data_IF_414066870882
#
_entry.id   IF_414066870882
#
_cell.length_a   1.000
_cell.length_b   1.000
_cell.length_c   1.000
_cell.angle_alpha   90.00
_cell.angle_beta   90.00
_cell.angle_gamma   90.00
#
_symmetry.space_group_name_H-M   'P 1'
#
loop_
_entity.id
_entity.type
_entity.pdbx_description
1 polymer ?
#
# COMPACT_ATOMS: atom_id res chain seq x y z
N UNK A 1 -69.50 -6.16 -40.01
CA UNK A 1 -70.45 -5.67 -39.13
C UNK A 1 -70.00 -6.01 -37.35
N UNK A 2 -69.50 -4.99 -36.81
CA UNK A 2 -68.47 -5.31 -35.39
C UNK A 2 -69.94 -5.89 -34.22
N UNK A 3 -69.36 -7.03 -33.60
CA UNK A 3 -69.97 -6.66 -32.13
C UNK A 3 -68.74 -7.15 -31.12
N UNK A 4 -69.20 -6.35 -30.04
CA UNK A 4 -68.05 -6.34 -28.76
C UNK A 4 -67.64 -7.27 -28.02
N UNK A 5 -66.12 -7.10 -27.50
CA UNK A 5 -66.07 -7.58 -26.42
C UNK A 5 -66.63 -8.43 -25.41
N UNK A 6 -66.81 -9.39 -24.22
CA UNK A 6 -67.36 -9.39 -23.18
C UNK A 6 -66.20 -9.41 -22.49
N UNK A 7 -66.25 -8.51 -21.14
CA UNK A 7 -65.08 -9.13 -19.48
C UNK A 7 -65.13 -10.12 -18.94
N UNK A 8 -64.43 -10.48 -18.85
CA UNK A 8 -64.29 -11.21 -17.04
C UNK A 8 -63.86 -12.91 -17.22
N UNK A 9 -62.32 -12.60 -17.01
CA UNK A 9 -62.13 -13.91 -15.77
C UNK A 9 -62.23 -15.45 -16.29
N UNK A 10 -60.90 -16.19 -16.40
CA UNK A 10 -60.71 -17.46 -15.59
C UNK A 10 -59.12 -17.62 -16.09
N UNK A 11 -58.47 -18.71 -15.15
CA UNK A 11 -57.17 -19.41 -14.85
C UNK A 11 -56.15 -18.67 -14.69
N UNK A 12 -55.61 -18.86 -13.73
CA UNK A 12 -54.04 -19.38 -13.02
C UNK A 12 -53.25 -20.56 -13.45
N UNK A 13 -52.13 -20.83 -13.44
CA UNK A 13 -51.15 -20.19 -13.19
C UNK A 13 -49.78 -20.63 -13.50
N UNK A 14 -48.72 -20.63 -13.12
CA UNK A 14 -46.99 -21.18 -13.79
C UNK A 14 -46.82 -20.16 -14.36
N UNK A 15 -45.98 -18.97 -14.43
CA UNK A 15 -44.40 -19.21 -13.78
C UNK A 15 -44.03 -18.13 -13.37
N UNK A 16 -43.81 -17.80 -12.10
CA UNK A 16 -42.42 -18.05 -11.58
C UNK A 16 -41.50 -17.67 -12.56
N UNK A 17 -41.12 -16.17 -12.95
CA UNK A 17 -40.11 -15.64 -13.90
C UNK A 17 -39.78 -14.97 -12.44
N UNK A 18 -39.42 -15.84 -11.48
CA UNK A 18 -38.30 -15.04 -10.43
C UNK A 18 -37.30 -14.95 -11.82
N UNK A 19 -36.91 -13.29 -11.74
CA UNK A 19 -36.16 -12.49 -11.95
C UNK A 19 -35.02 -13.00 -11.07
N UNK A 20 -34.26 -14.29 -11.32
CA UNK A 20 -33.31 -13.92 -10.26
C UNK A 20 -32.29 -12.98 -10.77
N UNK A 21 -32.44 -11.84 -10.00
CA UNK A 21 -31.61 -11.06 -9.47
C UNK A 21 -30.46 -11.86 -8.96
N UNK A 22 -29.69 -12.53 -9.56
CA UNK A 22 -28.34 -12.34 -9.22
C UNK A 22 -27.54 -11.73 -8.35
N UNK A 23 -28.16 -10.74 -7.46
CA UNK A 23 -27.12 -9.87 -7.50
C UNK A 23 -25.91 -10.54 -7.20
N UNK A 24 -25.33 -10.06 -8.08
CA UNK A 24 -23.26 -10.83 -7.67
C UNK A 24 -22.97 -9.52 -6.96
N UNK A 25 -23.56 -9.90 -5.67
CA UNK A 25 -22.84 -8.87 -4.47
C UNK A 25 -20.93 -8.92 -5.35
N UNK A 26 -20.22 -8.76 -6.30
CA UNK A 26 -18.97 -8.62 -6.06
C UNK A 26 -18.65 -6.70 -5.30
N UNK A 27 -18.06 -7.06 -4.10
CA UNK A 27 -17.96 -6.03 -3.91
C UNK A 27 -16.16 -5.76 -4.03
N UNK A 28 -16.26 -4.55 -4.66
CA UNK A 28 -15.22 -4.50 -5.60
C UNK A 28 -13.93 -4.04 -4.38
N UNK A 29 -12.96 -4.67 -4.32
CA UNK A 29 -12.05 -4.06 -2.98
C UNK A 29 -11.07 -3.27 -3.73
N UNK A 30 -11.20 -1.52 -3.03
CA UNK A 30 -10.74 -0.78 -2.89
C UNK A 30 -9.24 -0.47 -2.90
N UNK A 31 -8.53 -0.03 -3.32
CA UNK A 31 -6.81 0.00 -2.35
C UNK A 31 -6.96 1.21 -1.70
N UNK A 32 -7.12 2.58 -2.16
CA UNK A 32 -6.65 3.56 -1.70
C UNK A 32 -8.14 3.74 -0.56
N UNK A 33 -7.19 4.51 0.51
CA UNK A 33 -8.16 4.04 1.81
C UNK A 33 -8.12 3.60 2.51
N UNK A 34 -8.01 2.00 2.34
CA UNK A 34 -8.32 0.99 3.11
C UNK A 34 -7.41 0.85 4.41
N UNK A 35 -7.66 0.10 5.75
CA UNK A 35 -6.86 -0.33 6.26
C UNK A 35 -6.27 -1.38 6.01
N UNK A 36 -5.44 -1.68 7.24
CA UNK A 36 -4.85 -3.07 7.49
C UNK A 36 -5.56 -4.02 7.65
N UNK A 37 -6.48 -3.97 8.21
CA UNK A 37 -7.25 -4.68 9.41
C UNK A 37 -7.99 -5.26 7.30
N UNK A 38 -8.77 -4.37 6.63
CA UNK A 38 -9.66 -4.65 5.44
C UNK A 38 -8.21 -4.88 4.37
N UNK A 39 -6.96 -4.98 3.97
CA UNK A 39 -6.25 -5.39 3.19
C UNK A 39 -5.63 -6.76 3.74
N UNK A 40 -5.67 -7.42 5.30
CA UNK A 40 -5.49 -8.30 5.62
C UNK A 40 -6.41 -9.35 5.42
N UNK A 41 -7.76 -8.42 5.43
CA UNK A 41 -8.91 -9.55 5.05
C UNK A 41 -9.15 -9.75 3.54
N UNK A 42 -8.61 -8.85 2.32
CA UNK A 42 -8.57 -9.04 1.29
C UNK A 42 -7.68 -10.17 1.01
N UNK A 43 -6.61 -10.03 1.80
CA UNK A 43 -5.76 -11.25 1.71
C UNK A 43 -5.80 -12.42 1.82
N UNK A 44 -6.43 -12.56 2.87
CA UNK A 44 -7.53 -13.87 3.39
C UNK A 44 -8.43 -14.49 2.29
N UNK A 45 -9.34 -13.77 1.56
CA UNK A 45 -9.78 -13.97 0.75
C UNK A 45 -9.41 -14.63 -0.43
N UNK A 46 -8.38 -14.01 -0.47
CA UNK A 46 -7.74 -14.30 -1.93
C UNK A 46 -8.00 -13.19 -2.80
N UNK A 47 -8.97 -12.13 -2.70
CA UNK A 47 -9.65 -11.07 -3.25
C UNK A 47 -8.09 -10.25 -3.80
N UNK A 48 -6.99 -10.08 -3.36
CA UNK A 48 -5.46 -9.18 -2.97
C UNK A 48 -4.45 -10.09 -2.88
N UNK A 49 -3.31 -10.38 -3.56
CA UNK A 49 -1.97 -10.24 -3.24
C UNK A 49 -1.19 -9.38 -2.65
N UNK A 50 0.06 -9.54 -1.59
CA UNK A 50 1.04 -8.53 -1.85
C UNK A 50 1.59 -8.37 -2.94
N UNK A 51 1.90 -8.89 -4.07
CA UNK A 51 2.32 -8.41 -4.87
C UNK A 51 1.57 -7.72 -5.85
N UNK A 52 0.51 -7.86 -5.59
CA UNK A 52 -0.75 -6.86 -6.48
C UNK A 52 -0.55 -5.60 -5.47
N UNK A 53 -0.77 -5.52 -4.66
CA UNK A 53 -1.01 -4.62 -3.52
C UNK A 53 0.45 -3.31 -3.83
N UNK A 54 1.56 -3.91 -3.47
CA UNK A 54 2.89 -3.22 -4.30
C UNK A 54 3.24 -3.03 -5.24
N UNK A 55 2.59 -3.89 -6.23
CA UNK A 55 2.40 -3.11 -7.88
C UNK A 55 1.29 -2.33 -8.22
N UNK A 56 0.41 -2.19 -7.45
CA UNK A 56 -0.49 -0.64 -7.65
C UNK A 56 0.13 0.49 -7.04
N UNK A 57 0.66 0.50 -5.62
CA UNK A 57 1.83 1.67 -5.21
C UNK A 57 2.54 1.89 -5.77
N UNK A 58 3.93 0.86 -6.34
CA UNK A 58 4.71 1.29 -7.11
C UNK A 58 3.93 2.35 -8.52
N UNK A 59 2.98 1.91 -8.87
CA UNK A 59 2.20 2.32 -10.00
C UNK A 59 1.86 3.73 -10.08
N UNK A 60 1.41 4.02 -8.39
CA UNK A 60 1.23 5.24 -8.06
C UNK A 60 2.22 6.24 -7.64
N UNK A 61 3.46 5.46 -7.41
CA UNK A 61 4.40 5.81 -6.94
C UNK A 61 4.89 7.07 -8.57
N UNK A 62 5.36 5.80 -9.94
CA UNK A 62 5.08 6.14 -10.75
C UNK A 62 4.42 7.62 -11.61
N UNK A 63 2.93 7.41 -11.53
CA UNK A 63 2.39 8.57 -11.80
C UNK A 63 2.46 9.60 -10.82
N UNK A 64 2.44 9.57 -9.49
CA UNK A 64 2.60 10.90 -8.70
C UNK A 64 3.70 11.47 -8.20
N UNK A 65 4.56 10.80 -7.70
CA UNK A 65 5.65 11.25 -7.09
C UNK A 65 6.89 12.20 -8.22
N UNK A 66 6.57 12.38 -9.57
CA UNK A 66 6.95 13.57 -10.43
C UNK A 66 6.17 14.99 -9.83
N UNK A 67 5.65 14.51 -9.51
CA UNK A 67 4.54 16.10 -8.92
C UNK A 67 4.99 16.29 -7.02
N UNK A 68 4.55 15.32 -6.49
CA UNK A 68 4.46 15.09 -5.35
C UNK A 68 5.90 15.18 -4.58
N UNK A 69 7.31 15.06 -5.26
CA UNK A 69 8.55 14.21 -4.61
C UNK A 69 8.72 13.86 -3.10
N UNK A 70 7.69 12.92 -3.22
CA UNK A 70 7.20 12.48 -1.88
C UNK A 70 8.07 11.05 -1.42
N UNK A 71 9.43 10.55 -2.29
CA UNK A 71 9.45 9.50 -2.45
C UNK A 71 11.09 9.69 -3.33
N UNK A 72 11.75 9.27 -2.29
CA UNK A 72 13.82 9.12 -2.67
C UNK A 72 13.94 8.31 -3.47
N UNK A 73 13.52 6.65 -2.98
CA UNK A 73 13.73 6.01 -4.15
C UNK A 73 13.01 4.38 -3.83
N UNK A 74 12.75 3.68 -5.12
CA UNK A 74 11.94 2.51 -4.38
C UNK A 74 13.33 1.14 -4.69
N UNK A 75 12.54 0.25 -3.67
CA UNK A 75 13.64 -0.51 -3.23
C UNK A 75 13.42 -1.43 -4.65
N UNK A 76 14.19 -2.25 -5.21
CA UNK A 76 14.47 -2.76 -6.09
C UNK A 76 13.82 -4.18 -5.92
N UNK A 77 14.20 -4.58 -4.68
CA UNK A 77 13.72 -5.83 -4.56
C UNK A 77 12.41 -6.60 -3.74
N UNK A 78 11.60 -5.08 -3.83
CA UNK A 78 10.23 -4.71 -3.36
C UNK A 78 9.12 -6.05 -3.69
N UNK A 79 9.57 -6.27 -4.97
CA UNK A 79 8.36 -6.75 -5.49
C UNK A 79 8.46 -8.58 -5.54
N UNK A 80 9.79 -8.70 -5.12
CA UNK A 80 10.45 -10.30 -4.40
C UNK A 80 9.89 -10.61 -3.91
N UNK A 81 10.02 -9.59 -2.59
CA UNK A 81 10.32 -9.55 -1.09
C UNK A 81 8.52 -9.75 -0.90
N UNK A 82 7.48 -9.14 -2.09
CA UNK A 82 6.16 -9.20 -2.02
C UNK A 82 6.00 -10.93 -2.42
N UNK A 83 6.68 -11.37 -3.58
CA UNK A 83 6.46 -12.85 -3.83
C UNK A 83 6.47 -13.44 -2.93
N UNK A 84 7.51 -13.56 -2.39
CA UNK A 84 8.52 -14.91 -1.12
C UNK A 84 7.30 -14.46 -0.37
N UNK A 85 6.99 -13.30 0.09
CA UNK A 85 5.57 -13.61 0.97
C UNK A 85 4.35 -14.42 0.84
N UNK A 86 3.93 -13.36 -0.34
CA UNK A 86 2.49 -14.40 -0.76
C UNK A 86 2.49 -16.01 -1.16
N UNK A 87 3.90 -16.53 -1.14
CA UNK A 87 4.46 -17.98 -1.07
C UNK A 87 4.21 -18.50 -0.15
N UNK A 88 4.95 -17.91 0.97
CA UNK A 88 5.09 -18.28 2.61
C UNK A 88 3.61 -18.43 3.01
N UNK A 89 2.83 -17.35 2.77
CA UNK A 89 1.28 -17.93 3.08
C UNK A 89 0.80 -18.77 2.64
N UNK A 90 1.14 -19.00 1.62
CA UNK A 90 0.70 -20.46 0.40
C UNK A 90 0.75 -21.68 1.39
N UNK A 91 2.31 -21.76 1.90
CA UNK A 91 2.73 -22.43 2.18
C UNK A 91 2.27 -23.05 3.73
N UNK A 92 2.05 -21.67 4.60
CA UNK A 92 1.90 -21.88 5.76
C UNK A 92 0.39 -22.33 6.51
N UNK A 93 -0.54 -22.02 5.13
CA UNK A 93 -2.28 -23.02 5.21
C UNK A 93 -2.53 -22.79 6.65
N UNK A 94 -1.98 -21.44 6.81
CA UNK A 94 -3.35 -21.15 8.41
C UNK A 94 -2.12 -21.80 9.85
N UNK A 95 -1.29 -22.18 9.72
CA UNK A 95 -0.30 -22.95 10.45
C UNK A 95 0.21 -22.17 11.75
N UNK A 96 0.62 -21.46 11.63
CA UNK A 96 1.31 -20.20 12.25
C UNK A 96 0.70 -18.60 11.92
N UNK A 97 0.85 -17.82 13.11
CA UNK A 97 0.99 -16.49 12.78
C UNK A 97 2.07 -15.96 11.80
N UNK A 98 1.58 -15.32 11.06
CA UNK A 98 2.81 -14.54 10.26
C UNK A 98 3.13 -12.91 10.40
N UNK A 99 2.55 -12.72 11.16
CA UNK A 99 2.35 -11.09 11.73
C UNK A 99 1.62 -10.25 11.23
N UNK A 100 0.87 -9.71 12.17
CA UNK A 100 0.12 -8.26 11.88
C UNK A 100 0.12 -7.94 10.51
N UNK A 101 1.56 -7.64 9.93
CA UNK A 101 1.75 -6.97 8.90
C UNK A 101 2.48 -7.84 7.78
N UNK A 102 1.83 -9.27 7.55
CA UNK A 102 2.46 -9.96 6.33
C UNK A 102 2.00 -9.47 5.12
N UNK A 103 2.80 -8.83 4.61
CA UNK A 103 2.61 -8.74 3.31
C UNK A 103 2.38 -7.23 3.26
N UNK A 104 1.99 -6.62 4.19
CA UNK A 104 1.98 -4.94 3.88
C UNK A 104 3.39 -4.41 3.82
N UNK A 105 3.17 -3.37 2.58
CA UNK A 105 4.14 -2.57 2.13
C UNK A 105 4.30 -1.16 2.73
N UNK A 106 5.56 -0.99 3.46
CA UNK A 106 5.55 0.05 3.57
C UNK A 106 6.78 0.78 3.32
N UNK A 107 6.66 2.44 3.64
CA UNK A 107 8.26 3.08 3.36
C UNK A 107 8.61 3.37 4.69
N UNK A 108 10.53 3.28 4.35
CA UNK A 108 11.23 4.00 5.63
C UNK A 108 11.78 5.58 5.15
N UNK A 109 11.25 6.33 6.23
CA UNK A 109 12.18 7.25 6.32
C UNK A 109 13.78 7.73 5.53
N UNK A 110 14.11 8.17 4.79
CA UNK A 110 15.32 8.53 4.02
C UNK A 110 16.63 8.43 5.36
N UNK A 111 16.07 8.59 6.73
CA UNK A 111 17.06 8.63 7.86
C UNK A 111 17.33 6.78 8.30
N UNK A 112 16.27 6.12 8.52
CA UNK A 112 15.86 4.62 9.01
C UNK A 112 16.90 4.13 8.03
N UNK A 113 17.93 3.60 9.07
CA UNK A 113 18.77 2.74 8.17
C UNK A 113 18.50 1.13 8.13
N UNK A 114 18.96 0.92 6.77
CA UNK A 114 17.95 -0.71 6.42
C UNK A 114 19.46 -1.05 5.87
N UNK A 115 19.39 -2.32 5.63
CA UNK A 115 20.66 -3.26 4.83
C UNK A 115 19.86 -3.49 3.01
N UNK A 116 18.84 -3.33 3.09
CA UNK A 116 18.27 -2.82 1.38
C UNK A 116 19.39 -2.86 0.83
N UNK A 117 18.75 -2.91 -0.82
CA UNK A 117 19.60 -2.01 -1.55
C UNK A 117 19.23 -0.33 -2.21
N UNK A 118 18.98 0.31 -1.09
CA UNK A 118 18.44 1.00 -0.57
C UNK A 118 19.93 2.38 0.23
N UNK A 119 19.84 3.76 -0.46
CA UNK A 119 20.86 4.63 0.33
C UNK A 119 19.78 4.98 2.07
N UNK A 120 20.57 5.32 2.85
CA UNK A 120 20.02 6.03 3.91
C UNK A 120 20.62 7.25 4.24
N UNK A 121 20.24 8.45 3.41
CA UNK A 121 21.08 9.75 2.67
C UNK A 121 20.55 10.95 3.77
N UNK A 122 19.32 10.58 4.95
CA UNK A 122 18.86 11.80 5.19
C UNK A 122 18.45 13.26 4.39
N UNK A 123 18.24 12.67 3.18
CA UNK A 123 18.00 14.02 2.24
C UNK A 123 18.93 14.49 1.29
N UNK A 124 20.43 14.12 1.72
CA UNK A 124 21.69 14.73 1.92
C UNK A 124 22.25 13.86 0.75
N UNK A 125 22.93 14.33 -0.51
CA UNK A 125 23.89 13.81 -1.28
C UNK A 125 25.27 13.70 -0.23
N UNK A 126 26.06 14.11 0.27
CA UNK A 126 26.68 14.07 0.91
C UNK A 126 27.23 12.10 1.44
N UNK A 127 25.82 11.70 2.12
CA UNK A 127 25.21 10.52 2.38
C UNK A 127 25.23 9.31 1.37
N UNK A 128 24.93 10.00 0.25
CA UNK A 128 24.65 8.85 -0.54
C UNK A 128 25.76 7.62 -1.40
N UNK A 129 25.79 6.67 -1.41
CA UNK A 129 26.77 5.49 -1.21
C UNK A 129 26.85 5.40 0.14
N UNK A 130 26.82 5.70 1.14
CA UNK A 130 26.89 5.03 2.59
C UNK A 130 26.36 3.80 2.89
N UNK A 131 27.22 2.67 3.01
CA UNK A 131 26.57 1.64 3.72
C UNK A 131 26.33 1.53 5.44
N UNK A 132 25.07 0.85 5.15
CA UNK A 132 24.50 0.71 6.66
C UNK A 132 24.89 -0.82 7.03
N UNK A 133 25.17 -1.19 8.24
CA UNK A 133 26.03 -1.68 9.04
C UNK A 133 24.91 -3.45 9.04
N UNK A 134 23.63 -2.53 9.60
CA UNK A 134 22.81 -3.27 10.11
C UNK A 134 21.61 -2.37 9.95
N UNK A 135 20.26 -3.29 10.23
CA UNK A 135 18.64 -2.57 9.49
C UNK A 135 18.73 -1.93 11.42
N UNK A 136 18.33 -0.77 11.00
CA UNK A 136 17.70 -0.28 12.10
C UNK A 136 16.71 -1.11 13.23
N UNK A 137 16.67 -1.13 14.67
CA UNK A 137 15.64 -1.68 15.22
C UNK A 137 14.45 -1.81 14.77
N UNK A 138 13.84 -0.75 14.27
CA UNK A 138 12.39 -1.00 13.90
C UNK A 138 12.14 -1.43 12.34
N UNK A 139 13.53 -1.33 11.48
CA UNK A 139 13.50 -2.20 10.58
C UNK A 139 13.14 -3.56 10.82
N UNK A 140 14.00 -4.04 11.84
CA UNK A 140 14.02 -5.56 12.28
C UNK A 140 12.41 -6.18 13.00
N UNK A 141 11.51 -4.76 13.48
CA UNK A 141 10.62 -5.41 14.18
C UNK A 141 9.61 -5.46 13.03
N UNK A 142 9.61 -4.32 11.93
CA UNK A 142 8.91 -4.61 10.36
C UNK A 142 8.87 -5.73 9.60
N UNK A 143 10.32 -6.05 9.68
CA UNK A 143 10.06 -7.70 9.49
C UNK A 143 9.76 -8.49 9.78
N UNK A 144 9.86 -8.61 11.23
CA UNK A 144 9.49 -9.92 11.98
C UNK A 144 8.22 -9.58 11.86
N UNK A 145 7.09 -8.92 11.82
CA UNK A 145 5.97 -8.62 11.57
C UNK A 145 5.27 -9.16 10.18
N UNK A 146 6.42 -8.98 8.95
CA UNK A 146 5.89 -9.83 7.90
C UNK A 146 6.08 -8.53 6.72
N UNK A 147 6.32 -7.20 7.32
CA UNK A 147 6.25 -6.24 6.11
C UNK A 147 7.01 -6.32 5.11
N UNK A 148 6.88 -5.91 3.91
CA UNK A 148 7.53 -5.68 2.63
C UNK A 148 8.03 -4.22 2.32
N UNK A 149 9.24 -4.35 2.82
CA UNK A 149 10.22 -2.57 2.37
C UNK A 149 9.83 -2.33 1.50
N UNK A 150 9.47 -1.36 1.10
CA UNK A 150 8.97 -0.84 -0.77
C UNK A 150 10.12 0.16 -1.16
N UNK A 151 10.47 1.48 -0.26
CA UNK A 151 11.55 2.04 -0.22
C UNK A 151 11.66 2.96 0.30
N UNK A 152 12.41 4.32 0.06
CA UNK A 152 12.51 5.48 1.33
C UNK A 152 11.47 6.69 0.89
N UNK A 153 11.06 7.40 1.63
CA UNK A 153 10.49 8.23 1.69
C UNK A 153 11.24 9.82 1.64
N UNK A 154 10.82 10.69 1.53
CA UNK A 154 11.28 12.18 1.49
C UNK A 154 11.27 12.76 2.80
N UNK A 155 12.55 13.88 2.93
CA UNK A 155 12.05 14.57 4.09
C UNK A 155 12.70 15.88 3.90
N UNK A 156 12.32 16.96 5.15
CA UNK A 156 13.48 17.77 4.78
C UNK A 156 15.21 17.17 5.21
N UNK A 157 15.44 18.08 4.46
CA UNK A 157 17.25 17.55 4.40
C UNK A 157 18.05 17.81 5.88
N UNK A 158 18.17 16.48 6.36
CA UNK A 158 18.96 16.23 7.60
C UNK A 158 17.58 16.81 9.06
N UNK A 159 16.72 16.76 9.17
CA UNK A 159 15.91 17.60 9.91
C UNK A 159 15.54 18.81 9.82
N UNK A 160 16.33 19.36 8.83
CA UNK A 160 16.53 21.14 9.18
C UNK A 160 17.50 21.48 10.03
N UNK A 161 18.36 20.73 10.42
CA UNK A 161 19.54 21.07 10.80
C UNK A 161 20.51 21.85 10.11
N UNK A 162 20.70 22.05 9.13
CA UNK A 162 21.52 22.69 7.89
C UNK A 162 21.04 24.32 8.07
N UNK A 163 19.83 24.35 8.13
CA UNK A 163 19.27 26.43 8.67
C UNK A 163 17.52 26.01 9.06
N UNK A 164 17.59 25.92 10.11
CA UNK A 164 16.65 26.39 10.87
C UNK A 164 15.58 27.15 10.56
N UNK A 165 15.64 27.94 10.01
CA UNK A 165 15.09 29.03 9.44
C UNK A 165 14.54 29.54 7.95
N UNK A 166 15.58 29.23 6.87
CA UNK A 166 15.53 29.63 5.59
C UNK A 166 15.54 28.66 4.41
N UNK A 167 15.22 27.19 5.21
CA UNK A 167 14.68 25.97 4.67
C UNK A 167 13.64 25.04 4.65
N UNK A 168 12.15 25.36 3.34
CA UNK A 168 11.14 25.03 3.84
C UNK A 168 11.14 23.42 4.01
N UNK A 169 10.21 23.09 4.87
CA UNK A 169 9.57 22.35 5.13
C UNK A 169 8.89 20.77 4.31
N UNK A 170 10.30 19.39 4.14
CA UNK A 170 9.67 18.67 2.88
C UNK A 170 11.27 18.56 1.78
N UNK A 171 12.01 19.88 2.03
CA UNK A 171 12.83 20.27 1.01
C UNK A 171 13.84 19.32 0.98
N UNK A 172 14.52 18.24 0.28
CA UNK A 172 15.58 17.74 0.09
C UNK A 172 16.39 17.87 -1.02
N UNK A 173 18.22 17.75 -0.63
CA UNK A 173 18.81 17.59 -2.49
C UNK A 173 18.41 16.96 -3.13
N UNK A 174 17.87 15.36 -2.73
CA UNK A 174 17.69 14.55 -2.91
C UNK A 174 16.73 14.47 -3.99
N UNK A 175 15.36 14.79 -3.45
CA UNK A 175 13.94 14.72 -3.75
C UNK A 175 13.71 16.24 -4.03
N UNK A 176 14.41 17.27 -4.07
CA UNK A 176 13.78 18.58 -4.05
C UNK A 176 12.73 19.25 -3.32
N UNK A 177 11.54 20.20 -3.65
CA UNK A 177 10.83 20.15 -2.35
C UNK A 177 9.33 19.00 -2.67
N UNK A 178 9.35 18.98 -1.99
CA UNK A 178 8.18 17.88 -1.27
C UNK A 178 7.05 18.75 -1.44
N UNK A 179 5.58 18.64 -2.34
CA UNK A 179 4.81 19.45 -1.74
C UNK A 179 3.50 18.91 -1.14
N UNK A 180 3.94 17.62 -0.21
CA UNK A 180 3.30 17.12 0.63
C UNK A 180 3.95 16.86 1.62
N UNK A 181 4.38 17.78 2.22
CA UNK A 181 4.98 17.35 3.68
C UNK A 181 4.38 16.67 5.10
N UNK A 182 2.64 16.50 4.53
CA UNK A 182 2.62 15.59 5.34
C UNK A 182 1.55 14.34 5.08
N UNK A 183 1.55 14.34 3.94
CA UNK A 183 1.35 12.68 3.47
C UNK A 183 2.31 11.56 3.59
N UNK A 184 3.52 12.13 4.25
CA UNK A 184 4.56 11.32 4.64
C UNK A 184 4.13 10.65 6.28
N UNK A 185 3.32 11.43 7.24
CA UNK A 185 2.50 11.31 8.09
C UNK A 185 1.40 10.39 7.99
N UNK A 186 0.66 10.37 6.64
CA UNK A 186 0.23 8.69 6.60
C UNK A 186 0.63 7.92 6.85
N UNK A 187 1.52 7.46 6.73
CA UNK A 187 2.19 6.44 6.41
C UNK A 187 2.93 6.14 8.15
N UNK A 188 2.88 7.21 9.09
CA UNK A 188 3.07 7.57 10.42
C UNK A 188 1.94 7.27 11.29
N UNK A 189 0.87 6.70 10.62
CA UNK A 189 -0.20 6.42 11.40
C UNK A 189 -0.20 5.10 11.33
N UNK A 190 0.69 4.20 10.47
CA UNK A 190 1.10 2.56 10.87
C UNK A 190 2.02 2.63 12.26
N UNK A 191 2.31 3.47 13.03
CA UNK A 191 2.86 3.93 14.30
C UNK A 191 2.57 4.38 15.12
N UNK A 192 1.32 4.86 15.38
CA UNK A 192 0.16 5.72 16.34
C UNK A 192 -0.68 4.53 17.04
N UNK A 193 -0.50 3.71 17.59
CA UNK A 193 -1.15 2.76 18.24
C UNK A 193 -0.39 2.46 20.30
#
# INVERSE_FOLDING_TARGET
MAVNLPSSSLLLPLISLFLIFITINGQHFTIPESTIEEIQQAFAENNLTSTQLVDFYINQIKTLNPLLHSIIEVNPDARDQAKNVDEEKRENQGRRNLGDLHGIPVLLKDTIGTRDKLNTSAGSYALVGSVVARDASVVEKLRKAGAVIMGKASLSEWYKFRSLSRVPNGWCARAGQGVVSSLISCFQFLFSG
#
